data_IF_873264717810
#
_entry.id   IF_873264717810
#
_cell.length_a   1.000
_cell.length_b   1.000
_cell.length_c   1.000
_cell.angle_alpha   90.00
_cell.angle_beta   90.00
_cell.angle_gamma   90.00
#
_symmetry.space_group_name_H-M   'P 1'
#
loop_
_entity.id
_entity.type
_entity.pdbx_description
1 polymer ?
#
# COMPACT_ATOMS: atom_id res chain seq x y z
N UNK A 1 17.16 -3.72 11.31
CA UNK A 1 16.24 -4.48 10.22
C UNK A 1 15.98 -5.97 10.81
N UNK A 2 14.59 -5.95 11.53
CA UNK A 2 13.82 -7.52 12.01
C UNK A 2 13.72 -8.50 11.25
N UNK A 3 14.25 -9.30 10.88
CA UNK A 3 14.19 -10.75 9.93
C UNK A 3 12.94 -11.08 9.96
N UNK A 4 11.92 -10.42 8.40
CA UNK A 4 10.60 -11.15 8.00
C UNK A 4 10.16 -12.23 7.65
N UNK A 5 9.92 -12.92 8.78
CA UNK A 5 9.10 -14.29 9.14
C UNK A 5 7.49 -14.50 8.05
N UNK A 6 7.35 -15.85 8.09
CA UNK A 6 6.04 -16.04 7.81
C UNK A 6 5.06 -16.01 8.97
N UNK A 7 3.68 -16.03 8.84
CA UNK A 7 3.11 -16.06 9.60
C UNK A 7 2.88 -17.76 10.25
N UNK A 8 2.87 -18.14 11.58
CA UNK A 8 2.58 -19.38 11.61
C UNK A 8 1.76 -20.03 11.13
N UNK A 9 0.65 -19.87 10.86
CA UNK A 9 -0.65 -19.92 10.68
C UNK A 9 -0.78 -19.91 9.46
N UNK A 10 -0.81 -20.78 8.19
CA UNK A 10 -0.78 -20.70 6.85
C UNK A 10 -2.30 -21.46 6.69
N UNK A 11 -3.05 -21.19 5.21
CA UNK A 11 -3.64 -21.44 4.64
C UNK A 11 -3.50 -22.78 4.16
N UNK A 12 -4.21 -23.69 4.07
CA UNK A 12 -4.08 -25.40 3.29
C UNK A 12 -3.46 -24.99 1.99
N UNK A 13 -3.66 -24.24 1.13
CA UNK A 13 -4.10 -23.82 -0.42
C UNK A 13 -4.18 -22.80 -0.56
N UNK A 14 -3.55 -22.35 -1.90
CA UNK A 14 -4.36 -20.60 -2.34
C UNK A 14 -4.01 -21.13 -4.20
N UNK A 15 -5.30 -20.73 -4.75
CA UNK A 15 -5.31 -20.95 -6.25
C UNK A 15 -5.74 -19.35 -6.57
N UNK A 16 -5.51 -18.89 -7.55
CA UNK A 16 -5.84 -17.34 -8.05
C UNK A 16 -7.37 -18.01 -8.44
N UNK A 17 -8.41 -16.93 -8.72
CA UNK A 17 -9.68 -16.87 -9.67
C UNK A 17 -9.15 -16.83 -10.43
N UNK A 18 -10.42 -17.14 -11.82
CA UNK A 18 -10.24 -17.16 -12.57
C UNK A 18 -9.80 -16.47 -13.52
N UNK A 19 -10.54 -15.63 -12.80
CA UNK A 19 -10.30 -13.62 -13.68
C UNK A 19 -8.63 -13.40 -13.60
N UNK A 20 -7.88 -13.87 -12.40
CA UNK A 20 -6.98 -13.74 -12.10
C UNK A 20 -5.64 -14.50 -12.69
N UNK A 21 -6.09 -15.88 -12.77
CA UNK A 21 -5.30 -16.71 -13.25
C UNK A 21 -5.10 -16.33 -14.97
N UNK A 22 -5.96 -15.84 -15.55
CA UNK A 22 -6.70 -15.43 -16.80
C UNK A 22 -5.48 -14.07 -16.95
N UNK A 23 -5.31 -13.02 -16.08
CA UNK A 23 -4.80 -11.81 -15.97
C UNK A 23 -3.12 -12.22 -15.59
N UNK A 24 -2.87 -13.37 -14.78
CA UNK A 24 -1.59 -13.34 -14.26
C UNK A 24 -0.69 -14.27 -15.59
N UNK A 25 -1.32 -15.22 -16.45
CA UNK A 25 -1.05 -15.51 -18.29
C UNK A 25 -0.69 -14.86 -18.70
N UNK A 26 -1.25 -13.44 -19.05
CA UNK A 26 -1.03 -12.34 -19.90
C UNK A 26 -0.21 -11.45 -19.51
N UNK A 27 -0.23 -11.45 -18.09
CA UNK A 27 1.45 -10.63 -17.49
C UNK A 27 2.58 -11.28 -17.63
N UNK A 28 2.67 -12.70 -17.69
CA UNK A 28 3.62 -13.65 -17.89
C UNK A 28 4.20 -13.62 -19.56
N UNK A 29 2.85 -13.56 -20.53
CA UNK A 29 3.59 -13.27 -21.95
C UNK A 29 3.73 -11.66 -21.89
N UNK A 30 3.80 -10.93 -21.60
CA UNK A 30 4.52 -9.67 -21.83
C UNK A 30 5.77 -9.75 -21.85
N UNK A 31 6.61 -10.99 -21.18
CA UNK A 31 8.08 -10.42 -21.13
C UNK A 31 8.56 -11.79 -21.64
N UNK A 32 9.65 -11.96 -22.49
CA UNK A 32 10.25 -12.52 -23.94
C UNK A 32 10.49 -13.89 -22.97
N UNK A 33 10.55 -14.82 -24.07
CA UNK A 33 10.72 -15.73 -23.83
C UNK A 33 12.55 -16.34 -22.86
N UNK A 34 11.81 -16.96 -21.86
CA UNK A 34 12.91 -17.78 -21.11
C UNK A 34 13.39 -16.23 -19.93
N UNK A 35 12.36 -15.00 -20.00
CA UNK A 35 12.28 -13.58 -19.17
C UNK A 35 11.13 -13.92 -18.40
N UNK A 36 10.23 -14.91 -17.94
CA UNK A 36 9.38 -14.82 -17.45
C UNK A 36 9.11 -14.91 -16.02
N UNK A 37 10.81 -15.40 -15.57
CA UNK A 37 10.45 -14.80 -14.21
C UNK A 37 10.92 -13.52 -13.92
N UNK A 38 10.96 -12.50 -14.20
CA UNK A 38 10.57 -11.25 -14.32
C UNK A 38 9.37 -10.98 -14.11
N UNK A 39 8.03 -11.48 -14.26
CA UNK A 39 6.75 -11.19 -13.79
C UNK A 39 6.50 -11.46 -12.37
N UNK A 40 7.31 -12.44 -11.16
CA UNK A 40 7.50 -12.78 -10.32
C UNK A 40 6.66 -11.65 -9.51
N UNK A 41 7.20 -10.11 -9.19
CA UNK A 41 6.40 -8.84 -8.33
C UNK A 41 5.21 -9.22 -8.55
N UNK A 42 4.88 -9.01 -10.25
CA UNK A 42 3.26 -8.01 -10.38
C UNK A 42 1.94 -9.67 -10.57
N UNK A 43 2.83 -10.80 -10.17
CA UNK A 43 1.77 -12.16 -9.48
C UNK A 43 1.99 -12.17 -7.95
N UNK A 44 2.88 -11.91 -7.64
CA UNK A 44 3.04 -12.04 -6.11
C UNK A 44 1.74 -10.49 -5.88
N UNK A 45 2.16 -9.76 -6.35
CA UNK A 45 1.22 -8.24 -5.60
C UNK A 45 -0.33 -9.00 -5.45
N UNK A 46 -0.75 -9.85 -7.38
CA UNK A 46 -2.08 -9.83 -7.20
C UNK A 46 -2.34 -10.90 -6.68
N UNK A 47 -1.48 -11.76 -6.32
CA UNK A 47 -1.69 -12.87 -5.25
C UNK A 47 -2.17 -12.33 -3.57
N UNK A 48 -1.56 -11.39 -3.47
CA UNK A 48 -1.74 -10.37 -2.15
C UNK A 48 -2.98 -9.93 -2.06
N UNK A 49 -3.44 -8.85 -3.03
CA UNK A 49 -4.50 -8.93 -3.59
C UNK A 49 -5.62 -9.42 -2.94
N UNK A 50 -5.60 -10.65 -3.53
CA UNK A 50 -6.31 -11.45 -3.66
C UNK A 50 -7.10 -11.98 -2.62
N UNK A 51 -6.10 -12.23 -1.75
CA UNK A 51 -5.77 -13.05 -0.06
C UNK A 51 -5.45 -11.66 0.68
N UNK A 52 -6.58 -10.87 1.00
CA UNK A 52 -6.68 -10.15 2.21
C UNK A 52 -5.58 -9.23 2.43
N UNK A 53 -4.79 -8.78 1.62
CA UNK A 53 -3.69 -7.94 1.34
C UNK A 53 -2.83 -8.85 2.08
N UNK A 54 -2.40 -9.42 2.50
CA UNK A 54 -1.17 -10.48 2.62
C UNK A 54 -1.01 -11.94 2.16
N UNK A 55 0.65 -12.08 1.85
CA UNK A 55 0.95 -12.95 1.26
C UNK A 55 1.72 -14.07 2.14
N UNK A 56 0.35 -15.09 1.75
CA UNK A 56 0.75 -16.63 2.19
C UNK A 56 1.77 -17.64 1.51
N UNK A 57 2.39 -18.41 2.18
CA UNK A 57 3.40 -19.49 1.41
C UNK A 57 3.15 -20.20 0.37
N UNK A 58 1.58 -20.90 0.57
CA UNK A 58 1.29 -21.43 -0.45
C UNK A 58 1.13 -20.58 -1.69
N UNK A 59 0.44 -19.20 -1.93
CA UNK A 59 0.56 -18.34 -2.99
C UNK A 59 1.89 -18.39 -3.54
N UNK A 60 2.94 -17.95 -2.40
CA UNK A 60 4.42 -18.18 -3.08
C UNK A 60 5.04 -19.44 -4.04
N UNK A 61 4.53 -20.25 -3.65
CA UNK A 61 4.79 -21.76 -4.34
C UNK A 61 4.07 -22.05 -5.40
N UNK A 62 2.49 -21.42 -5.44
CA UNK A 62 2.05 -21.05 -6.51
C UNK A 62 2.50 -20.50 -7.88
N UNK A 63 2.93 -19.30 -7.28
CA UNK A 63 3.92 -18.34 -8.40
C UNK A 63 5.30 -18.68 -8.40
N UNK A 64 5.83 -19.64 -7.50
CA UNK A 64 7.10 -20.33 -7.97
C UNK A 64 6.52 -21.13 -9.40
N UNK A 65 5.72 -22.12 -9.02
CA UNK A 65 5.29 -23.08 -10.26
C UNK A 65 5.11 -22.88 -11.51
N UNK A 66 4.26 -21.48 -11.75
CA UNK A 66 4.07 -20.53 -12.51
C UNK A 66 4.89 -20.55 -13.51
N UNK A 67 6.19 -19.61 -12.52
CA UNK A 67 7.13 -18.87 -13.13
C UNK A 67 8.25 -20.14 -13.60
N UNK A 68 7.93 -21.44 -13.21
CA UNK A 68 9.25 -22.33 -13.06
C UNK A 68 10.92 -21.95 -12.38
N UNK A 69 10.26 -21.09 -11.20
CA UNK A 69 11.73 -20.83 -10.36
C UNK A 69 11.18 -21.63 -8.62
N UNK A 70 12.50 -22.14 -8.78
CA UNK A 70 12.94 -22.08 -7.47
C UNK A 70 12.11 -21.58 -6.14
N UNK A 71 11.38 -22.16 -5.20
CA UNK A 71 10.35 -21.64 -4.03
C UNK A 71 11.27 -20.23 -3.35
N UNK A 72 12.62 -20.87 -3.08
CA UNK A 72 13.31 -19.71 -2.31
C UNK A 72 13.43 -18.77 -2.90
N UNK A 73 13.66 -18.77 -4.17
CA UNK A 73 13.63 -18.11 -5.03
C UNK A 73 12.60 -16.47 -5.31
N UNK A 74 11.57 -17.15 -5.21
CA UNK A 74 10.24 -16.06 -5.26
C UNK A 74 9.96 -15.48 -3.27
N UNK A 75 10.46 -16.19 -2.15
CA UNK A 75 10.33 -16.07 -1.50
C UNK A 75 11.58 -15.09 -0.78
N UNK A 76 12.58 -14.98 -1.10
CA UNK A 76 13.69 -13.93 -1.22
C UNK A 76 13.24 -12.33 -1.47
N UNK A 77 12.05 -12.77 -2.66
CA UNK A 77 11.57 -12.04 -3.10
C UNK A 77 10.42 -11.09 -2.19
N UNK A 78 9.43 -12.27 -1.57
CA UNK A 78 8.85 -11.64 -0.94
C UNK A 78 8.95 -11.31 0.40
N UNK A 79 10.42 -11.46 0.62
CA UNK A 79 10.72 -11.33 2.13
C UNK A 79 12.00 -9.89 1.99
N UNK A 80 12.35 -9.65 0.40
CA UNK A 80 13.13 -8.34 0.10
C UNK A 80 12.40 -7.07 0.10
N UNK A 81 11.29 -7.04 -0.43
CA UNK A 81 9.98 -6.20 -0.86
C UNK A 81 9.08 -5.86 0.44
N UNK A 82 9.56 -4.81 1.32
CA UNK A 82 8.67 -4.67 2.33
C UNK A 82 7.26 -4.31 1.67
N UNK A 83 6.66 -4.44 0.96
CA UNK A 83 5.59 -4.13 0.21
C UNK A 83 4.20 -5.31 -0.03
N UNK A 84 4.96 -6.31 0.02
CA UNK A 84 4.67 -7.63 0.57
C UNK A 84 4.60 -7.71 1.78
N UNK A 85 2.98 -8.21 2.40
CA UNK A 85 3.10 -8.13 3.48
C UNK A 85 2.88 -9.98 4.07
N UNK A 86 4.21 -10.47 4.85
CA UNK A 86 4.02 -11.77 5.08
C UNK A 86 3.27 -12.19 6.63
N UNK A 87 2.51 -11.59 6.89
CA UNK A 87 1.43 -11.94 7.95
C UNK A 87 -0.36 -11.22 7.56
N UNK A 88 -1.34 -11.72 8.23
CA UNK A 88 -2.37 -10.75 8.12
C UNK A 88 -2.24 -9.61 8.67
N UNK A 89 -3.25 -8.51 7.89
CA UNK A 89 -3.07 -7.27 7.80
C UNK A 89 -4.40 -6.97 8.06
N UNK A 90 -4.56 -5.68 8.49
CA UNK A 90 -6.20 -4.94 8.98
C UNK A 90 -7.17 -5.38 7.61
N UNK A 91 -8.42 -5.70 7.43
CA UNK A 91 -9.08 -6.01 6.67
C UNK A 91 -9.72 -4.41 5.99
N UNK A 92 -10.27 -3.89 6.68
CA UNK A 92 -10.52 -2.36 6.38
C UNK A 92 -9.34 -1.23 5.56
N UNK A 93 -8.52 -1.54 6.65
CA UNK A 93 -7.03 -0.62 6.45
C UNK A 93 -5.96 -1.05 7.01
N UNK A 94 -4.85 -1.21 6.25
CA UNK A 94 -3.47 -1.62 6.56
C UNK A 94 -2.27 0.08 6.39
N UNK A 95 -2.83 0.63 7.61
CA UNK A 95 -2.06 1.86 7.19
C UNK A 95 -0.34 2.01 7.42
N UNK A 96 0.43 2.44 6.80
CA UNK A 96 1.71 2.41 6.49
C UNK A 96 2.22 4.32 6.55
N UNK A 97 2.66 4.51 7.68
CA UNK A 97 2.66 5.86 8.23
C UNK A 97 4.48 6.00 7.83
N UNK A 98 4.46 7.20 6.91
CA UNK A 98 5.95 7.46 6.05
C UNK A 98 6.33 8.56 7.46
N UNK A 99 7.77 7.65 7.70
CA UNK A 99 8.41 8.65 9.12
C UNK A 99 9.80 9.41 8.68
N UNK A 100 10.30 9.18 7.31
CA UNK A 100 11.28 9.60 7.46
C UNK A 100 11.01 11.30 6.81
N UNK A 101 12.41 12.12 7.15
CA UNK A 101 12.52 13.35 7.51
C UNK A 101 11.78 14.27 7.16
N UNK A 102 10.85 14.39 5.67
CA UNK A 102 10.09 15.47 5.24
C UNK A 102 8.99 15.22 6.11
N UNK A 103 8.44 14.21 6.32
CA UNK A 103 6.99 13.86 6.62
C UNK A 103 7.15 13.31 8.33
N UNK A 104 8.58 13.77 9.27
CA UNK A 104 8.93 13.31 10.62
C UNK A 104 8.61 14.98 10.71
N UNK A 105 9.61 15.98 10.05
CA UNK A 105 9.49 17.58 10.13
C UNK A 105 8.09 18.12 9.67
N UNK A 106 7.55 17.72 9.27
CA UNK A 106 5.76 17.85 9.10
C UNK A 106 4.92 17.18 10.14
N UNK A 107 5.13 16.13 11.24
CA UNK A 107 4.35 16.22 12.29
C UNK A 107 3.73 14.21 11.82
N UNK A 108 4.71 13.60 10.79
CA UNK A 108 4.31 12.74 11.25
C UNK A 108 4.32 11.59 12.16
N UNK A 109 5.04 11.84 13.92
CA UNK A 109 4.89 11.08 14.72
C UNK A 109 3.35 11.66 15.77
N UNK A 110 2.93 12.59 15.35
CA UNK A 110 1.21 12.84 15.61
C UNK A 110 0.48 11.98 15.11
N UNK A 111 1.03 11.24 13.45
CA UNK A 111 0.09 10.33 13.20
C UNK A 111 0.00 9.06 13.53
N UNK A 112 1.86 9.02 13.57
CA UNK A 112 1.71 7.25 14.72
C UNK A 112 1.15 7.29 15.93
N UNK A 113 0.98 8.64 16.66
CA UNK A 113 -0.04 8.09 18.05
C UNK A 113 -1.53 8.42 17.91
N UNK A 114 -1.84 8.60 16.19
CA UNK A 114 -3.46 8.53 15.97
C UNK A 114 -3.73 7.15 16.15
N UNK A 115 -2.56 6.13 15.05
CA UNK A 115 -2.12 4.93 14.85
C UNK A 115 -2.22 4.03 16.13
N UNK A 116 -1.15 4.67 17.23
CA UNK A 116 -1.36 3.84 18.37
C UNK A 116 -2.74 3.71 19.52
N UNK A 117 -3.07 5.29 19.33
CA UNK A 117 -4.20 5.21 19.58
C UNK A 117 -6.02 4.79 19.73
N UNK A 118 -5.49 4.72 17.99
CA UNK A 118 -7.33 3.81 17.83
C UNK A 118 -6.86 2.45 16.77
N UNK A 119 -5.97 2.24 16.54
CA UNK A 119 -5.88 0.59 15.69
C UNK A 119 -4.93 0.23 17.09
N UNK A 120 -3.72 -0.13 17.59
CA UNK A 120 -2.72 -0.75 18.47
C UNK A 120 -1.49 -0.03 18.69
N UNK A 121 -1.46 -0.26 19.96
CA UNK A 121 -0.05 0.61 20.61
C UNK A 121 1.20 0.17 19.94
N UNK A 122 1.34 -1.23 19.62
CA UNK A 122 2.23 -1.57 18.76
C UNK A 122 2.05 -1.42 17.37
N UNK A 123 3.09 -1.60 16.44
CA UNK A 123 2.65 -1.77 14.96
C UNK A 123 3.03 -3.20 14.52
N UNK A 124 2.38 -3.62 13.72
CA UNK A 124 2.48 -5.06 12.83
C UNK A 124 1.48 -6.09 13.65
N UNK A 125 0.23 -5.06 14.56
CA UNK A 125 -0.51 -6.07 15.17
C UNK A 125 -2.20 -5.34 14.63
N UNK A 126 -2.78 -6.49 14.88
CA UNK A 126 -3.80 -5.89 14.41
C UNK A 126 -4.92 -5.15 15.73
N UNK A 127 -6.09 -4.69 15.12
CA UNK A 127 -7.01 -3.70 16.25
C UNK A 127 -7.83 -4.91 16.61
N UNK A 128 -8.48 -5.08 17.57
CA UNK A 128 -9.45 -5.35 18.28
C UNK A 128 -10.41 -6.90 17.82
N UNK A 129 -10.75 -5.64 16.28
CA UNK A 129 -12.13 -6.34 15.56
C UNK A 129 -11.49 -7.01 14.44
N UNK A 130 -9.96 -6.86 14.02
CA UNK A 130 -9.13 -7.35 12.87
C UNK A 130 -9.34 -6.29 11.81
N UNK A 131 -9.78 -5.40 11.63
CA UNK A 131 -10.08 -4.64 10.84
C UNK A 131 -9.48 -3.36 10.17
N UNK A 132 -8.23 -2.98 11.38
CA UNK A 132 -7.08 -2.13 11.43
C UNK A 132 -5.83 -2.83 11.64
N UNK A 133 -4.65 -2.30 10.66
CA UNK A 133 -3.62 -2.77 11.18
C UNK A 133 -2.62 -1.43 10.80
N UNK A 134 -1.34 -1.25 11.14
CA UNK A 134 -0.36 -0.14 10.91
C UNK A 134 0.85 -0.39 11.02
N UNK A 135 1.91 0.45 9.92
CA UNK A 135 3.57 0.28 10.28
C UNK A 135 3.74 1.50 10.16
N UNK A 136 5.24 2.01 10.32
CA UNK A 136 5.74 3.32 9.97
C UNK A 136 6.91 2.44 9.12
N UNK A 137 7.14 3.08 8.17
CA UNK A 137 7.43 2.42 6.77
C UNK A 137 8.19 4.25 6.43
N UNK A 138 9.39 3.63 5.57
CA UNK A 138 10.39 4.27 4.89
C UNK A 138 9.58 5.09 3.74
N UNK A 139 10.46 6.32 3.56
CA UNK A 139 9.92 7.44 2.06
C UNK A 139 9.08 6.48 0.97
N UNK A 140 7.91 7.12 0.60
CA UNK A 140 6.73 6.49 -0.09
C UNK A 140 7.12 7.51 -1.29
N UNK A 141 7.59 8.59 -1.60
CA UNK A 141 8.00 9.44 -2.31
C UNK A 141 7.12 10.72 -2.57
N UNK A 142 6.15 10.86 -1.61
CA UNK A 142 5.29 11.87 -1.53
C UNK A 142 5.55 13.35 -0.76
N UNK A 143 6.89 13.42 -0.58
CA UNK A 143 7.33 14.52 0.23
C UNK A 143 7.03 15.57 0.18
N UNK A 144 6.30 16.49 -1.19
CA UNK A 144 6.16 17.86 -1.57
C UNK A 144 4.96 17.58 -0.43
N UNK A 145 3.87 16.80 -0.51
CA UNK A 145 2.77 17.04 0.34
C UNK A 145 2.48 16.11 1.97
N UNK A 146 3.96 16.30 2.45
CA UNK A 146 4.00 15.79 3.73
C UNK A 146 3.32 16.32 4.27
N UNK A 147 2.59 15.63 5.63
CA UNK A 147 2.97 14.39 6.20
C UNK A 147 1.65 13.58 5.24
N UNK A 148 2.03 11.92 5.31
CA UNK A 148 1.38 11.34 4.80
C UNK A 148 1.06 10.32 4.87
N UNK A 149 -0.32 9.00 5.12
CA UNK A 149 -0.02 7.41 4.76
C UNK A 149 -0.35 7.11 3.85
N UNK A 150 -0.13 6.22 3.55
CA UNK A 150 -0.72 4.94 2.72
C UNK A 150 -1.13 3.81 2.99
N UNK A 151 -2.63 3.67 2.84
CA UNK A 151 -3.81 2.67 2.66
C UNK A 151 -3.53 1.67 1.85
N UNK A 152 -3.46 0.40 1.71
CA UNK A 152 -2.94 -0.44 0.29
C UNK A 152 -2.70 0.09 -0.61
N UNK A 153 -3.30 0.49 -1.82
CA UNK A 153 -2.91 1.28 -2.69
C UNK A 153 -2.55 2.86 -3.08
N UNK A 154 -3.48 3.43 -2.03
CA UNK A 154 -3.84 4.84 -2.13
C UNK A 154 -3.09 5.70 -1.14
N UNK A 155 -2.57 7.08 -1.41
CA UNK A 155 -2.08 7.45 -0.87
C UNK A 155 -2.85 8.80 0.04
N UNK A 156 -2.59 9.27 0.93
CA UNK A 156 -3.62 10.44 1.65
C UNK A 156 -2.49 11.11 2.03
N UNK A 157 -2.63 12.74 2.05
CA UNK A 157 -1.61 13.67 1.65
C UNK A 157 -2.26 14.51 2.82
N UNK A 158 -1.00 15.30 2.80
CA UNK A 158 -1.33 16.88 3.54
C UNK A 158 -2.06 16.80 5.09
N UNK A 159 -1.70 15.76 5.32
CA UNK A 159 -2.65 15.08 6.87
C UNK A 159 -1.68 16.08 8.55
N UNK A 160 -3.48 16.30 9.02
CA UNK A 160 -3.27 16.68 10.40
C UNK A 160 -3.67 15.01 10.95
N UNK A 161 -3.66 15.24 12.36
CA UNK A 161 -4.21 13.97 13.07
C UNK A 161 -5.46 14.33 12.75
N UNK A 162 -6.51 15.33 12.81
CA UNK A 162 -7.58 15.39 12.81
C UNK A 162 -8.36 14.85 11.50
N UNK A 163 -7.51 15.39 9.90
CA UNK A 163 -7.84 14.85 8.74
C UNK A 163 -7.42 13.18 8.92
N UNK A 164 -6.75 12.50 9.37
CA UNK A 164 -6.22 11.30 9.45
C UNK A 164 -7.14 10.63 10.24
N UNK A 165 -7.69 10.92 11.38
CA UNK A 165 -8.76 10.51 11.89
C UNK A 165 -10.14 10.53 10.86
N UNK A 166 -10.68 11.28 10.24
CA UNK A 166 -11.45 11.21 8.95
C UNK A 166 -10.95 10.23 8.37
N UNK A 167 -10.08 10.10 7.72
CA UNK A 167 -9.52 9.36 6.79
C UNK A 167 -9.98 7.46 7.31
N UNK A 168 -9.32 7.46 8.68
CA UNK A 168 -9.52 6.15 9.63
C UNK A 168 -11.35 5.89 9.63
N UNK A 169 -12.00 6.97 10.29
CA UNK A 169 -13.47 6.60 10.14
C UNK A 169 -14.17 6.46 8.77
N UNK A 170 -13.72 7.15 7.61
CA UNK A 170 -14.72 6.43 6.53
C UNK A 170 -14.06 5.41 6.09
N UNK A 171 -12.53 4.45 6.00
CA UNK A 171 -12.26 3.30 6.33
C UNK A 171 -13.46 2.54 6.84
N UNK A 172 -13.46 2.90 8.71
CA UNK A 172 -14.05 1.97 9.45
C UNK A 172 -15.91 2.04 8.80
N UNK A 173 -16.52 2.71 8.39
CA UNK A 173 -17.71 3.51 7.92
C UNK A 173 -17.87 2.68 6.47
N UNK A 174 -16.69 2.49 5.80
CA UNK A 174 -16.61 1.77 4.17
C UNK A 174 -16.61 2.67 3.26
N UNK A 175 -16.66 3.95 3.98
CA UNK A 175 -16.77 5.34 2.80
C UNK A 175 -15.89 5.95 2.85
N UNK A 176 -14.22 5.83 2.32
CA UNK A 176 -12.91 6.62 2.22
C UNK A 176 -13.08 7.62 1.71
N UNK A 177 -12.77 8.42 1.89
CA UNK A 177 -12.69 9.77 1.28
C UNK A 177 -11.64 9.74 0.28
N UNK A 178 -11.60 10.74 -0.92
CA UNK A 178 -10.94 10.43 -2.36
C UNK A 178 -9.43 10.60 -1.68
N UNK A 179 -8.87 9.85 -2.10
CA UNK A 179 -7.07 9.73 -2.19
C UNK A 179 -6.37 10.87 -2.78
N UNK A 180 -5.15 11.23 -1.90
CA UNK A 180 -4.27 12.41 -2.48
C UNK A 180 -4.64 13.34 -1.53
N UNK A 181 -4.47 14.75 -1.75
CA UNK A 181 -4.35 16.04 -0.57
C UNK A 181 -6.00 15.75 -0.01
N UNK A 182 -5.88 15.84 1.11
CA UNK A 182 -7.14 16.47 2.11
C UNK A 182 -6.81 17.54 2.30
N UNK A 183 -6.37 17.86 1.59
CA UNK A 183 -6.65 19.58 1.48
C UNK A 183 -6.99 20.50 0.42
N UNK A 184 -7.24 19.47 -0.67
CA UNK A 184 -7.36 20.15 -2.01
C UNK A 184 -6.61 20.57 -3.00
N UNK A 185 -5.21 20.26 -2.85
CA UNK A 185 -4.01 20.22 -3.31
C UNK A 185 -4.46 19.57 -4.53
N UNK A 186 -3.92 20.02 -5.94
CA UNK A 186 -3.93 19.86 -7.33
C UNK A 186 -2.46 19.08 -6.93
N UNK A 187 -2.33 17.61 -7.17
CA UNK A 187 -1.07 16.90 -7.12
C UNK A 187 0.41 17.55 -6.23
N UNK A 188 1.25 17.92 -6.25
CA UNK A 188 2.08 18.27 -5.56
C UNK A 188 2.47 19.78 -6.19
N UNK A 189 1.27 20.73 -6.19
CA UNK A 189 1.24 21.94 -6.53
C UNK A 189 1.50 22.76 -5.13
N UNK A 190 2.13 23.88 -5.45
CA UNK A 190 1.53 24.83 -3.95
C UNK A 190 0.64 24.71 -3.36
N UNK A 191 0.34 24.79 -2.04
CA UNK A 191 -0.52 24.96 -1.16
C UNK A 191 -1.15 26.29 -1.59
N UNK A 192 -0.49 27.16 -1.79
CA UNK A 192 -1.75 28.50 -2.40
C UNK A 192 -1.72 28.43 -4.09
N UNK A 193 -2.07 27.55 -4.15
CA UNK A 193 -2.06 26.97 -5.79
C UNK A 193 -0.79 27.63 -6.88
N UNK A 194 -0.48 27.06 -7.94
CA UNK A 194 0.35 27.57 -9.24
C UNK A 194 0.66 29.22 -9.14
N UNK A 195 2.01 29.49 -8.95
CA UNK A 195 3.17 30.32 -8.99
C UNK A 195 3.03 30.75 -10.27
N UNK A 196 3.61 30.25 -11.19
CA UNK A 196 3.96 30.65 -12.66
C UNK A 196 2.36 30.17 -13.90
N UNK A 197 2.84 30.33 -14.94
CA UNK A 197 1.26 29.97 -15.54
C UNK A 197 -0.16 30.20 -15.67
N UNK A 198 -0.38 31.05 -14.78
CA UNK A 198 -1.62 31.53 -14.09
C UNK A 198 -2.96 31.29 -14.72
N UNK A 199 -2.42 32.25 -16.53
CA UNK A 199 -3.33 32.14 -17.33
C UNK A 199 -3.35 31.07 -17.88
N UNK A 200 -2.72 30.37 -18.18
CA UNK A 200 -2.83 28.75 -18.79
C UNK A 200 -4.00 27.66 -17.91
N UNK A 201 -3.81 28.05 -16.57
CA UNK A 201 -4.07 27.01 -15.76
C UNK A 201 -5.62 27.38 -15.56
N UNK A 202 -5.97 28.55 -15.59
CA UNK A 202 -7.62 29.00 -15.93
C UNK A 202 -8.24 28.78 -17.51
N UNK A 203 -7.42 28.68 -18.41
CA UNK A 203 -7.49 28.23 -19.57
C UNK A 203 -8.71 26.51 -19.20
N UNK A 204 -7.47 25.96 -18.48
CA UNK A 204 -7.74 24.30 -18.83
C UNK A 204 -9.09 24.03 -17.62
N UNK A 205 -9.08 24.65 -16.55
CA UNK A 205 -10.45 24.59 -15.73
C UNK A 205 -11.31 24.85 -16.73
N UNK A 206 -11.68 25.87 -17.62
CA UNK A 206 -12.74 26.21 -18.50
C UNK A 206 -13.02 25.37 -19.09
N UNK A 207 -12.07 24.13 -19.74
CA UNK A 207 -12.12 23.87 -21.20
C UNK A 207 -12.72 22.03 -20.70
N UNK A 208 -12.62 21.55 -19.27
CA UNK A 208 -12.70 20.54 -18.51
C UNK A 208 -14.10 20.31 -17.71
N UNK A 209 -14.98 22.01 -18.33
CA UNK A 209 -16.26 21.21 -17.38
C UNK A 209 -17.39 20.96 -18.81
#
# INVERSE_FOLDING_TARGET
MAVRRLHPDQPASFAFTPENATWAQATIANYPAGKQASAVIPLLWRAQEQHDNWLPEPAMRLVADMLGMAYVRVYEVATFYTMFQLSPVGKKAHVQVCGTTPCMLRGAEALVEVCRNRIHHDPHHLSTDGDFSWEEVECLGVCANAPMVQIFKDTYEDLTPELFEKVLDGFASGNPPKSGSQIGRQASCPEGGPTTLKEFVREFAKAGK
#
